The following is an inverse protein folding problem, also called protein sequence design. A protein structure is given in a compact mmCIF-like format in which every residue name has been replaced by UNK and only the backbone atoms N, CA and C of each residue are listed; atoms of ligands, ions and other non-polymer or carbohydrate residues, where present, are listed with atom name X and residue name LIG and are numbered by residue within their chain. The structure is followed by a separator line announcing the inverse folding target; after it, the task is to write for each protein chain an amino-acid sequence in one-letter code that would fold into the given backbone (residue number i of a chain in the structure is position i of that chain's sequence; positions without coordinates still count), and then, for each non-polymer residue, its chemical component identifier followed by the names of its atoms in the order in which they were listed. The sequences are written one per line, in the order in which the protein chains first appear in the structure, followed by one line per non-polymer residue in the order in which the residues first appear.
data_IF_164527113501
#
_entry.id   IF_164527113501
#
_cell.length_a   1.000
_cell.length_b   1.000
_cell.length_c   1.000
_cell.angle_alpha   90.00
_cell.angle_beta   90.00
_cell.angle_gamma   90.00
#
_symmetry.space_group_name_H-M   'P 1'
#
loop_
_entity.id
_entity.type
_entity.pdbx_description
1 polymer ?
#
# COMPACT_ATOMS: atom_id res chain seq x y z
N UNK A 1 -6.25 4.54 -45.25
CA UNK A 1 -7.15 3.70 -43.81
C UNK A 1 -6.17 3.00 -43.01
N UNK A 2 -5.72 2.27 -43.47
CA UNK A 2 -5.34 0.92 -42.66
C UNK A 2 -4.07 0.41 -41.70
N UNK A 3 -3.34 2.23 -41.83
CA UNK A 3 -1.96 2.05 -40.98
C UNK A 3 -2.06 2.39 -39.38
N UNK A 4 -3.23 3.00 -39.27
CA UNK A 4 -3.74 3.84 -38.01
C UNK A 4 -4.08 2.94 -36.90
N UNK A 5 -4.61 1.50 -37.13
CA UNK A 5 -4.88 0.55 -36.25
C UNK A 5 -3.77 -0.47 -35.41
N UNK A 6 -2.92 -0.29 -36.50
CA UNK A 6 -1.59 -1.49 -35.78
C UNK A 6 -0.92 -0.46 -34.69
N UNK A 7 -0.57 1.35 -34.68
CA UNK A 7 -0.30 2.15 -33.62
C UNK A 7 -1.12 1.85 -32.42
N UNK A 8 -2.77 1.77 -32.40
CA UNK A 8 -3.49 2.12 -31.17
C UNK A 8 -3.24 0.57 -30.45
N UNK A 9 -3.17 -0.59 -31.21
CA UNK A 9 -3.30 -2.03 -30.07
C UNK A 9 -1.39 -1.86 -29.70
N UNK A 10 -0.73 -1.19 -30.15
CA UNK A 10 0.34 -1.52 -29.07
C UNK A 10 0.96 -0.75 -27.74
N UNK A 11 -0.15 0.36 -27.98
CA UNK A 11 -0.88 1.17 -27.34
C UNK A 11 -0.93 0.74 -25.89
N UNK A 12 -2.29 -0.20 -26.00
CA UNK A 12 -3.11 -0.80 -25.11
C UNK A 12 -2.02 -1.92 -24.53
N UNK A 13 -1.61 -2.34 -24.77
CA UNK A 13 -0.85 -3.49 -24.16
C UNK A 13 0.51 -3.19 -23.24
N UNK A 14 1.27 -1.55 -23.21
CA UNK A 14 1.95 -1.14 -23.05
C UNK A 14 1.43 -0.02 -21.34
N UNK A 15 0.04 0.00 -21.33
CA UNK A 15 -0.82 0.83 -20.63
C UNK A 15 -0.96 -0.26 -19.19
N UNK A 16 -1.45 -1.51 -19.28
CA UNK A 16 -1.48 -2.40 -18.11
C UNK A 16 0.16 -3.11 -17.71
N UNK A 17 0.98 -2.45 -18.02
CA UNK A 17 2.57 -2.68 -17.35
C UNK A 17 2.50 -1.82 -16.34
N UNK A 18 2.31 -0.68 -16.19
CA UNK A 18 2.24 0.65 -15.87
C UNK A 18 1.67 0.42 -14.22
N UNK A 19 0.30 -0.67 -14.03
CA UNK A 19 -0.15 -0.42 -13.03
C UNK A 19 0.28 -1.20 -11.99
N UNK A 20 0.75 -1.28 -11.06
CA UNK A 20 1.08 -2.01 -9.92
C UNK A 20 -0.23 -2.00 -9.39
N UNK A 21 -0.23 -3.30 -9.20
CA UNK A 21 -1.19 -4.04 -8.86
C UNK A 21 -1.79 -3.67 -7.53
N UNK A 22 -3.00 -3.07 -6.97
CA UNK A 22 -3.29 -2.57 -5.87
C UNK A 22 -2.87 -3.77 -4.81
N UNK A 23 -2.06 -3.55 -3.80
CA UNK A 23 -2.18 -3.83 -2.52
C UNK A 23 -3.45 -4.14 -1.72
N UNK A 24 -3.56 -5.27 -1.41
CA UNK A 24 -4.96 -5.66 -0.64
C UNK A 24 -4.60 -5.02 1.04
N UNK A 25 -5.59 -3.81 1.63
CA UNK A 25 -5.37 -3.98 2.57
C UNK A 25 -5.57 -4.76 4.32
N UNK A 26 -6.25 -5.61 4.19
CA UNK A 26 -6.21 -6.64 4.80
C UNK A 26 -4.80 -7.61 4.81
N UNK A 27 -4.69 -7.85 3.67
CA UNK A 27 -3.09 -9.04 3.26
C UNK A 27 -2.02 -7.54 3.92
N UNK A 28 -2.01 -6.47 3.57
CA UNK A 28 -1.10 -6.11 3.88
C UNK A 28 -0.92 -5.59 5.63
N UNK A 29 -2.11 -5.42 5.93
CA UNK A 29 -1.79 -5.16 7.92
C UNK A 29 -1.63 -6.68 8.03
N UNK A 30 -1.64 -7.65 7.77
CA UNK A 30 -1.72 -9.47 8.40
C UNK A 30 -0.52 -9.09 8.49
N UNK A 31 0.25 -8.93 7.14
CA UNK A 31 1.80 -9.41 6.91
C UNK A 31 2.74 -8.57 7.50
N UNK A 32 2.24 -6.77 7.91
CA UNK A 32 2.87 -6.03 8.88
C UNK A 32 2.81 -6.01 10.07
N UNK A 33 1.26 -6.82 10.56
CA UNK A 33 1.41 -6.25 11.90
C UNK A 33 2.49 -6.58 13.45
N UNK A 34 3.46 -7.15 12.79
CA UNK A 34 3.81 -7.73 14.28
C UNK A 34 5.60 -7.11 13.73
N UNK A 35 5.88 -6.44 12.40
CA UNK A 35 7.02 -5.92 12.14
C UNK A 35 7.87 -4.75 12.77
N UNK A 36 8.93 -4.38 12.83
CA UNK A 36 9.68 -3.02 13.08
C UNK A 36 9.43 -2.77 12.25
N UNK A 37 9.99 -1.48 12.69
CA UNK A 37 10.01 -0.08 11.33
C UNK A 37 10.89 -0.56 10.07
N UNK A 38 12.15 -1.26 10.52
CA UNK A 38 13.37 -1.58 9.47
C UNK A 38 12.46 -2.67 8.67
N UNK A 39 12.18 -3.94 9.23
CA UNK A 39 11.00 -4.96 8.43
C UNK A 39 10.22 -4.38 7.71
N UNK A 40 9.12 -3.25 7.95
CA UNK A 40 8.50 -2.55 7.42
C UNK A 40 8.91 -2.10 5.84
N UNK A 41 9.98 -1.29 6.20
CA UNK A 41 11.08 -0.47 5.10
C UNK A 41 11.04 -1.92 3.92
N UNK A 42 11.88 -2.78 4.73
CA UNK A 42 11.68 -3.90 3.65
C UNK A 42 10.53 -4.52 3.16
N UNK A 43 9.48 -4.82 3.81
CA UNK A 43 8.22 -4.92 2.96
C UNK A 43 7.89 -4.47 1.81
N UNK A 44 7.80 -2.82 2.11
CA UNK A 44 7.67 -1.72 1.67
C UNK A 44 8.61 -1.47 -0.07
N UNK A 45 9.85 -1.90 0.60
CA UNK A 45 11.00 -1.98 -0.84
C UNK A 45 11.75 -0.54 -0.59
N UNK A 46 11.01 0.28 0.05
CA UNK A 46 11.34 1.89 0.31
C UNK A 46 10.91 2.35 1.81
N UNK A 47 11.50 3.50 1.38
CA UNK A 47 11.56 4.73 2.50
C UNK A 47 9.82 5.07 2.82
N UNK A 48 9.25 5.48 4.06
CA UNK A 48 8.40 6.42 4.19
C UNK A 48 8.01 7.66 2.96
N UNK A 49 7.06 8.25 2.66
CA UNK A 49 6.81 8.90 1.89
C UNK A 49 7.23 10.47 2.66
N UNK A 50 6.41 10.10 4.13
CA UNK A 50 6.49 11.29 4.70
C UNK A 50 6.56 10.72 6.35
N UNK A 51 7.97 10.98 7.51
CA UNK A 51 7.81 10.85 8.81
C UNK A 51 7.14 11.49 9.39
N UNK A 52 5.86 11.74 9.83
CA UNK A 52 4.92 12.54 10.35
C UNK A 52 5.35 12.78 12.48
N UNK A 53 5.64 11.80 12.56
CA UNK A 53 6.59 11.55 13.95
C UNK A 53 7.30 10.44 13.85
N UNK A 54 8.54 10.41 14.74
CA UNK A 54 9.29 9.33 15.05
C UNK A 54 8.61 7.73 14.98
N UNK A 55 7.26 8.22 15.59
CA UNK A 55 6.18 6.60 15.83
C UNK A 55 4.88 6.71 14.89
N UNK A 56 5.02 7.42 13.75
CA UNK A 56 3.95 7.78 12.67
C UNK A 56 4.57 7.99 11.55
N UNK A 57 4.44 7.17 10.72
CA UNK A 57 5.28 6.97 8.93
C UNK A 57 3.93 6.68 7.90
N UNK A 58 4.13 7.42 7.30
CA UNK A 58 2.83 7.54 5.30
C UNK A 58 3.69 6.98 4.41
N UNK A 59 2.89 5.81 4.07
CA UNK A 59 2.88 5.20 2.72
C UNK A 59 2.41 6.24 1.81
N UNK A 60 2.27 6.45 0.59
CA UNK A 60 1.86 6.67 -0.55
C UNK A 60 2.04 5.33 -1.71
N UNK A 61 0.34 4.97 -2.26
CA UNK A 61 0.57 3.74 -3.06
C UNK A 61 -0.91 3.35 -3.16
N UNK A 62 -1.16 2.71 -4.09
CA UNK A 62 -2.49 2.26 -4.70
C UNK A 62 -2.71 0.66 -3.42
N UNK A 63 -3.37 1.09 -3.14
CA UNK A 63 -3.90 0.25 -1.81
C UNK A 63 -5.69 0.29 -2.20
N UNK A 64 -6.37 -1.73 -1.96
CA UNK A 64 -7.84 -1.46 -2.02
C UNK A 64 -8.03 -2.54 -0.85
N UNK A 65 -9.39 -1.97 -0.42
CA UNK A 65 -10.26 -3.65 0.52
C UNK A 65 -11.28 -3.79 -0.41
N UNK A 66 -11.71 -5.25 -0.21
CA UNK A 66 -12.80 -5.75 -1.12
C UNK A 66 -13.57 -6.04 0.31
N UNK A 67 -14.69 -5.26 0.51
CA UNK A 67 -15.83 -5.59 1.75
C UNK A 67 -16.83 -6.46 1.18
N UNK A 68 -17.20 -7.52 1.68
CA UNK A 68 -18.11 -8.35 1.51
C UNK A 68 -19.33 -8.05 0.92
N UNK A 69 -19.64 -8.11 -0.26
CA UNK A 69 -20.90 -7.46 -0.72
C UNK A 69 -21.40 -5.76 -0.73
N UNK A 70 -19.99 -5.08 -0.66
CA UNK A 70 -19.80 -3.87 -1.09
C UNK A 70 -18.43 -3.24 -1.87
N UNK A 71 -18.93 -3.31 -2.96
CA UNK A 71 -17.91 -2.48 -3.84
C UNK A 71 -15.94 -3.04 -3.69
N UNK A 72 -15.30 -2.19 -4.16
CA UNK A 72 -14.21 -2.17 -3.71
C UNK A 72 -13.31 -0.70 -3.26
N UNK A 73 -13.39 -0.40 -1.94
CA UNK A 73 -12.66 0.72 -1.56
C UNK A 73 -11.44 1.13 -1.89
N UNK A 74 -10.73 2.44 -2.18
CA UNK A 74 -9.40 2.52 -2.92
C UNK A 74 -9.22 3.67 -1.88
N UNK A 75 -7.48 3.15 -1.68
CA UNK A 75 -6.89 4.07 -0.98
C UNK A 75 -5.34 4.40 -1.43
N UNK A 76 -5.39 6.14 -1.05
CA UNK A 76 -3.74 5.97 -1.97
C UNK A 76 -2.71 6.48 -0.66
N UNK A 77 -3.12 6.25 0.33
CA UNK A 77 -2.28 6.75 1.56
C UNK A 77 -2.41 5.73 2.89
N UNK A 78 -1.24 4.92 3.65
CA UNK A 78 -1.36 4.62 4.98
C UNK A 78 -0.52 5.20 5.81
N UNK A 79 -1.35 5.41 6.96
CA UNK A 79 -0.24 5.87 8.19
C UNK A 79 -0.04 4.77 9.21
N UNK A 80 0.90 4.17 9.35
CA UNK A 80 1.61 3.11 9.90
C UNK A 80 2.22 3.82 11.50
N UNK A 81 1.32 3.24 12.40
CA UNK A 81 1.72 3.84 13.75
C UNK A 81 2.65 2.72 14.28
N UNK A 82 3.72 2.94 14.74
CA UNK A 82 4.47 2.49 15.75
C UNK A 82 4.91 2.71 17.24
N UNK A 83 5.08 1.40 17.97
CA UNK A 83 4.97 1.43 19.30
C UNK A 83 5.42 -0.08 20.37
N UNK A 84 5.07 0.02 21.53
CA UNK A 84 4.71 -1.06 22.31
C UNK A 84 3.82 -2.36 22.20
N UNK A 85 4.11 -3.49 21.27
CA UNK A 85 3.13 -4.56 21.06
C UNK A 85 2.72 -4.69 22.84
N UNK A 86 1.67 -5.07 23.24
CA UNK A 86 1.22 -5.58 24.79
C UNK A 86 1.58 -6.71 25.00
N UNK A 87 1.15 -8.15 23.36
CA UNK A 87 1.62 -9.60 23.83
C UNK A 87 2.96 -9.81 23.83
N UNK A 88 3.61 -9.68 22.69
CA UNK A 88 5.63 -9.96 22.99
C UNK A 88 6.63 -8.43 23.82
N UNK A 89 5.90 -7.65 24.04
CA UNK A 89 6.83 -6.44 24.35
C UNK A 89 7.96 -5.86 23.49
N UNK A 90 8.02 -5.97 22.10
CA UNK A 90 8.47 -5.73 21.17
C UNK A 90 7.88 -4.56 20.76
N UNK A 91 8.64 -3.58 19.72
CA UNK A 91 8.50 -2.12 19.34
C UNK A 91 8.34 -2.66 18.13
N UNK A 92 6.82 -2.45 17.67
CA UNK A 92 6.87 -3.29 16.29
C UNK A 92 5.18 -2.37 16.08
N UNK A 93 4.36 -2.62 14.47
CA UNK A 93 3.31 -1.89 14.32
C UNK A 93 2.11 -2.04 15.25
N UNK A 94 1.56 -0.77 15.47
CA UNK A 94 0.31 -0.94 16.60
C UNK A 94 -0.66 -0.30 16.06
N UNK A 95 -0.91 0.44 14.69
CA UNK A 95 -1.86 0.31 14.07
C UNK A 95 -1.99 1.00 12.37
N UNK A 96 -2.97 1.34 11.39
CA UNK A 96 -3.16 1.32 10.66
C UNK A 96 -3.99 2.49 10.43
N UNK A 97 -4.09 3.85 9.59
CA UNK A 97 -4.90 4.66 9.09
C UNK A 97 -4.75 5.11 7.70
N UNK A 98 -6.14 4.75 6.82
CA UNK A 98 -5.95 4.63 5.75
C UNK A 98 -6.68 5.66 4.84
N UNK A 99 -6.39 6.63 3.94
CA UNK A 99 -6.77 7.57 3.59
C UNK A 99 -6.84 7.71 2.00
N UNK A 100 -7.69 8.52 1.64
CA UNK A 100 -7.82 9.27 0.31
C UNK A 100 -7.42 10.89 0.59
N UNK A 101 -6.42 10.75 -0.22
CA UNK A 101 -5.79 12.80 -0.23
C UNK A 101 -5.97 12.95 -2.01
#
# INVERSE_FOLDING_TARGET
MKRHLLILATLLTSVTLLAEPATEKMQFESDTNSMSKAEVKMYMGRDPDEVITPHLWRYSGNFTSKKFGEGMDSYNTVDITFGMLTDSHKYGVVGYTWSVQ
#
